data_IF_205120175014
#
_entry.id   IF_205120175014
#
_cell.length_a   1.000
_cell.length_b   1.000
_cell.length_c   1.000
_cell.angle_alpha   90.00
_cell.angle_beta   90.00
_cell.angle_gamma   90.00
#
_symmetry.space_group_name_H-M   'P 1'
#
loop_
_entity.id
_entity.type
_entity.pdbx_description
1 polymer ?
#
# COMPACT_ATOMS: atom_id res chain seq x y z
N UNK A 1 10.61 -3.72 -71.79
CA UNK A 1 10.32 -2.34 -70.95
C UNK A 1 8.55 -2.20 -70.13
N UNK A 2 8.23 -2.70 -69.25
CA UNK A 2 7.05 -2.42 -68.59
C UNK A 2 7.30 -1.69 -67.26
N UNK A 3 6.89 -0.60 -67.17
CA UNK A 3 6.54 -0.83 -65.39
C UNK A 3 6.08 -1.13 -64.58
N UNK A 4 6.76 -1.51 -63.67
CA UNK A 4 5.58 -2.37 -62.64
C UNK A 4 4.97 -1.24 -61.59
N UNK A 5 4.05 -1.06 -61.23
CA UNK A 5 3.35 0.01 -60.21
C UNK A 5 3.10 -1.26 -59.03
N UNK A 6 4.49 -0.68 -57.96
CA UNK A 6 3.86 -1.17 -56.87
C UNK A 6 2.54 -0.42 -56.16
N UNK A 7 2.15 -1.00 -55.97
CA UNK A 7 1.02 -1.00 -55.10
C UNK A 7 1.16 -0.63 -53.85
N UNK A 8 1.62 0.37 -52.81
CA UNK A 8 2.00 -0.05 -51.26
C UNK A 8 0.42 0.35 -50.43
N UNK A 9 -0.03 -0.89 -50.34
CA UNK A 9 -1.23 -0.60 -48.76
C UNK A 9 -0.14 -0.59 -47.81
N UNK A 10 -0.77 0.71 -47.56
CA UNK A 10 -0.64 1.40 -45.93
C UNK A 10 -1.68 0.45 -45.24
N UNK A 11 -1.42 -0.28 -44.37
CA UNK A 11 -1.99 -0.99 -43.37
C UNK A 11 -2.18 -0.22 -42.25
N UNK A 12 -2.94 0.77 -42.27
CA UNK A 12 -2.78 1.89 -40.91
C UNK A 12 -3.66 1.13 -39.83
N UNK A 13 -3.15 -0.16 -38.82
CA UNK A 13 -3.17 -0.25 -37.66
C UNK A 13 -3.83 0.56 -36.72
N UNK A 14 -4.87 1.22 -37.16
CA UNK A 14 -5.81 1.95 -35.78
C UNK A 14 -5.52 1.43 -34.40
N UNK A 15 -4.49 1.75 -33.89
CA UNK A 15 -4.74 1.50 -32.48
C UNK A 15 -6.09 2.03 -31.43
N UNK A 16 -7.09 0.97 -31.68
CA UNK A 16 -7.85 1.39 -31.28
C UNK A 16 -8.20 1.67 -29.68
N UNK A 17 -7.63 2.83 -28.85
CA UNK A 17 -7.51 3.12 -27.96
C UNK A 17 -9.39 2.49 -27.31
N UNK A 18 -9.28 1.51 -26.53
CA UNK A 18 -10.32 1.11 -26.12
C UNK A 18 -10.20 1.85 -24.70
N UNK A 19 -11.65 2.94 -24.88
CA UNK A 19 -11.65 3.30 -23.32
C UNK A 19 -11.72 2.17 -22.28
N UNK A 20 -10.52 2.59 -21.05
CA UNK A 20 -10.64 1.42 -20.14
C UNK A 20 -11.69 1.51 -19.67
N UNK A 21 -12.93 0.50 -19.61
CA UNK A 21 -14.14 0.72 -18.73
C UNK A 21 -13.61 0.04 -17.35
N UNK A 22 -13.38 0.51 -16.44
CA UNK A 22 -13.82 0.19 -15.24
C UNK A 22 -15.36 -0.43 -14.67
N UNK A 23 -14.55 -1.79 -14.13
CA UNK A 23 -16.03 -2.75 -13.82
C UNK A 23 -16.82 -2.44 -13.09
N UNK A 24 -15.99 -0.70 -11.69
CA UNK A 24 -17.19 -0.24 -10.41
C UNK A 24 -16.29 0.86 -10.18
N UNK A 25 -16.98 2.01 -9.45
CA UNK A 25 -15.92 2.79 -9.34
C UNK A 25 -16.90 3.18 -7.57
N UNK A 26 -15.46 3.23 -6.41
CA UNK A 26 -15.92 2.96 -5.11
C UNK A 26 -15.62 4.33 -4.68
N UNK A 27 -16.51 4.42 -3.49
CA UNK A 27 -15.84 5.47 -2.30
C UNK A 27 -15.43 4.64 -1.02
N UNK A 28 -14.47 5.02 -0.11
CA UNK A 28 -14.17 4.22 1.12
C UNK A 28 -15.40 3.33 1.66
N UNK A 29 -16.82 4.20 1.46
CA UNK A 29 -17.87 3.90 2.46
C UNK A 29 -18.89 3.20 1.79
N UNK A 30 -18.20 2.66 0.81
CA UNK A 30 -19.25 1.46 -0.27
C UNK A 30 -18.12 0.50 -0.81
N UNK A 31 -16.93 0.17 -0.53
CA UNK A 31 -15.92 -0.08 -0.84
C UNK A 31 -16.38 -1.82 -0.39
N UNK A 32 -15.82 -2.83 -1.14
CA UNK A 32 -16.70 -4.26 -0.94
C UNK A 32 -15.59 -4.75 0.08
N UNK A 33 -15.77 -6.17 0.21
CA UNK A 33 -14.37 -6.40 0.96
C UNK A 33 -12.89 -7.11 0.42
N UNK A 34 -13.08 -7.54 -0.72
CA UNK A 34 -12.65 -7.21 -2.17
C UNK A 34 -13.17 -7.13 -2.92
N UNK A 35 -12.56 -6.21 -3.78
CA UNK A 35 -12.45 -5.64 -5.15
C UNK A 35 -12.35 -6.61 -6.02
N UNK A 36 -10.90 -7.52 -5.89
CA UNK A 36 -10.52 -8.22 -7.26
C UNK A 36 -10.40 -9.56 -6.58
N UNK A 37 -10.39 -10.28 -7.34
CA UNK A 37 -10.38 -11.54 -7.35
C UNK A 37 -8.99 -11.99 -7.13
N UNK A 38 -8.56 -12.72 -5.52
CA UNK A 38 -7.19 -13.36 -5.65
C UNK A 38 -5.95 -12.11 -4.56
N UNK A 39 -7.17 -10.89 -4.03
CA UNK A 39 -6.65 -10.27 -3.45
C UNK A 39 -6.79 -10.59 -1.56
N UNK A 40 -5.65 -10.40 -1.34
CA UNK A 40 -5.06 -11.03 0.29
C UNK A 40 -5.38 -9.85 1.20
N UNK A 41 -5.62 -8.73 0.89
CA UNK A 41 -6.12 -7.71 1.96
C UNK A 41 -8.01 -7.78 2.03
N UNK A 42 -8.00 -6.10 2.51
CA UNK A 42 -9.62 -5.80 2.39
C UNK A 42 -9.60 -4.60 1.46
N UNK A 43 -10.61 -4.25 1.33
CA UNK A 43 -11.25 -2.57 0.86
C UNK A 43 -12.24 -2.23 1.83
N UNK A 44 -12.88 -3.33 2.31
CA UNK A 44 -13.27 -2.65 3.90
C UNK A 44 -12.40 -2.57 5.04
N UNK A 45 -11.92 -1.52 4.44
CA UNK A 45 -11.02 -0.99 5.55
C UNK A 45 -12.23 -0.25 7.22
N UNK A 46 -11.49 -0.26 8.38
CA UNK A 46 -11.40 0.30 9.57
C UNK A 46 -11.39 2.21 9.00
N UNK A 47 -11.72 2.41 10.53
CA UNK A 47 -11.37 4.04 10.91
C UNK A 47 -10.05 4.46 11.66
N UNK A 48 -10.09 3.63 12.66
CA UNK A 48 -8.53 3.88 13.43
C UNK A 48 -7.95 2.77 12.66
N UNK A 49 -6.72 3.33 12.59
CA UNK A 49 -4.85 3.26 12.56
C UNK A 49 -4.70 1.93 13.23
N UNK A 50 -4.39 0.44 12.56
CA UNK A 50 -3.64 -0.28 13.22
C UNK A 50 -2.89 -0.87 12.57
N UNK A 51 -1.29 -0.98 13.36
CA UNK A 51 -0.27 -1.80 12.52
C UNK A 51 -0.51 -2.79 12.43
N UNK A 52 -1.47 -3.93 12.32
CA UNK A 52 -1.68 -5.31 11.57
C UNK A 52 -2.54 -5.51 10.78
N UNK A 53 -3.29 -3.98 10.49
CA UNK A 53 -3.97 -3.21 9.18
C UNK A 53 -3.66 -4.37 7.79
N UNK A 54 -4.90 -5.16 7.12
CA UNK A 54 -5.05 -5.77 5.67
C UNK A 54 -5.13 -4.73 4.84
N UNK A 55 -5.39 -3.27 5.55
CA UNK A 55 -5.89 -2.51 4.58
C UNK A 55 -5.55 -2.47 2.80
N UNK A 56 -6.13 -2.19 1.93
CA UNK A 56 -5.76 -2.33 0.75
C UNK A 56 -5.92 -0.55 0.01
N UNK A 57 -6.53 -0.05 0.93
CA UNK A 57 -6.94 1.28 -0.07
C UNK A 57 -5.82 2.26 0.45
N UNK A 58 -5.51 3.35 -0.19
CA UNK A 58 -4.52 4.48 -0.36
C UNK A 58 -5.23 5.28 -0.66
N UNK A 59 -4.70 6.85 -0.04
CA UNK A 59 -5.02 8.03 -0.41
C UNK A 59 -4.11 8.87 -0.95
N UNK A 60 -4.52 9.62 -1.18
CA UNK A 60 -3.59 10.96 -1.89
C UNK A 60 -3.61 12.06 -2.16
N UNK A 61 -3.91 12.90 -1.07
CA UNK A 61 -4.76 13.98 -0.74
C UNK A 61 -3.81 15.52 -0.26
N UNK A 62 -2.79 15.13 0.14
CA UNK A 62 -1.83 16.54 0.51
C UNK A 62 -0.15 15.73 1.18
N UNK A 63 0.94 16.71 0.87
CA UNK A 63 2.04 16.28 1.94
C UNK A 63 1.59 15.91 3.43
N UNK A 64 1.07 16.23 4.40
CA UNK A 64 0.66 15.40 5.41
C UNK A 64 -0.48 14.55 4.97
N UNK A 65 -1.23 14.48 4.44
CA UNK A 65 -2.41 13.30 4.07
C UNK A 65 -1.79 12.46 2.85
N UNK A 66 -1.11 11.69 2.83
CA UNK A 66 -0.66 10.12 1.69
C UNK A 66 -0.72 9.32 2.40
N UNK A 67 -0.91 8.08 1.70
CA UNK A 67 -0.21 6.89 1.81
C UNK A 67 0.59 6.08 0.68
N UNK A 68 1.18 5.00 1.28
CA UNK A 68 2.15 3.99 0.37
C UNK A 68 1.92 2.60 0.56
N UNK A 69 2.19 1.99 -0.21
CA UNK A 69 2.28 0.57 0.02
C UNK A 69 3.33 -0.24 0.04
N UNK A 70 3.15 -0.72 1.16
CA UNK A 70 4.12 -1.58 1.46
C UNK A 70 3.66 -2.88 2.26
N UNK A 71 4.96 -3.71 2.57
CA UNK A 71 4.65 -4.78 2.77
C UNK A 71 4.16 -5.68 3.71
N UNK A 72 3.05 -6.37 3.74
CA UNK A 72 2.26 -6.78 5.20
C UNK A 72 2.89 -7.18 6.19
N UNK A 73 3.93 -7.55 6.15
CA UNK A 73 5.18 -8.26 6.65
C UNK A 73 6.26 -8.08 6.45
N UNK A 74 7.65 -8.01 7.47
CA UNK A 74 8.68 -7.93 7.08
C UNK A 74 9.50 -9.51 7.06
N UNK A 75 10.69 -9.28 6.42
CA UNK A 75 11.58 -10.98 5.87
C UNK A 75 11.77 -11.14 4.83
N UNK A 76 11.79 -12.93 4.85
CA UNK A 76 12.37 -13.14 3.62
C UNK A 76 10.95 -12.90 2.45
N UNK A 77 10.81 -12.36 0.97
CA UNK A 77 9.78 -12.08 -0.28
C UNK A 77 9.31 -10.72 0.68
N UNK A 78 9.77 -10.23 1.49
CA UNK A 78 8.98 -8.70 1.95
C UNK A 78 9.62 -7.82 1.02
N UNK A 79 10.86 -8.00 -0.03
CA UNK A 79 11.40 -7.02 -1.26
C UNK A 79 9.90 -6.74 -2.09
N UNK A 80 9.54 -5.76 -2.66
CA UNK A 80 8.81 -5.37 -3.16
C UNK A 80 8.57 -5.87 -4.56
N UNK A 81 9.56 -6.29 -5.68
CA UNK A 81 9.04 -7.07 -6.67
C UNK A 81 8.88 -8.56 -6.40
N UNK A 82 8.76 -8.90 -4.82
CA UNK A 82 8.41 -10.85 -4.20
C UNK A 82 7.38 -9.97 -4.03
N UNK A 83 6.76 -9.43 -3.27
CA UNK A 83 5.48 -8.89 -2.82
C UNK A 83 4.49 -8.10 -2.90
N UNK A 84 4.74 -7.27 -4.24
CA UNK A 84 3.94 -6.79 -4.87
C UNK A 84 2.35 -6.87 -5.01
N UNK A 85 1.71 -8.20 -4.93
CA UNK A 85 0.46 -8.43 -5.52
C UNK A 85 0.01 -8.66 -3.60
N UNK A 86 0.53 -8.23 -3.20
CA UNK A 86 0.05 -8.16 -0.98
C UNK A 86 0.27 -7.32 -0.46
N UNK A 87 0.79 -6.17 -0.80
CA UNK A 87 1.21 -4.86 -0.32
C UNK A 87 0.13 -4.47 0.74
N UNK A 88 0.29 -3.18 1.40
CA UNK A 88 -0.96 -2.74 2.39
C UNK A 88 -0.95 -1.42 2.82
N UNK A 89 -1.47 -1.07 3.02
CA UNK A 89 -1.55 0.72 3.17
C UNK A 89 -0.81 0.91 4.27
N UNK A 90 0.42 1.78 4.34
CA UNK A 90 0.45 2.83 5.26
C UNK A 90 0.17 4.33 5.25
N UNK A 91 -0.33 5.12 6.07
CA UNK A 91 -1.05 6.19 5.81
C UNK A 91 -0.43 7.28 6.89
N UNK A 92 0.01 8.43 6.77
CA UNK A 92 0.42 9.90 7.20
C UNK A 92 -0.17 9.35 8.72
N UNK A 93 -1.79 9.94 8.03
CA UNK A 93 -2.85 9.98 8.96
C UNK A 93 -3.66 9.13 9.44
N UNK A 94 -4.20 9.07 10.56
CA UNK A 94 -5.37 8.04 11.19
C UNK A 94 -6.97 8.48 10.50
N UNK A 95 -7.76 7.76 11.10
CA UNK A 95 -9.11 7.63 10.12
C UNK A 95 -9.10 6.84 9.13
N UNK A 96 -8.49 5.89 8.37
CA UNK A 96 -8.36 4.92 7.04
C UNK A 96 -8.54 4.09 7.41
N UNK A 97 -8.17 3.49 8.63
CA UNK A 97 -8.21 1.72 9.21
C UNK A 97 -6.89 1.47 8.89
N UNK A 98 -5.74 2.08 8.25
CA UNK A 98 -4.34 1.35 7.33
C UNK A 98 -3.37 1.42 8.77
N UNK A 99 -2.34 1.33 8.51
CA UNK A 99 -1.38 1.11 8.71
C UNK A 99 -0.94 3.30 9.35
N UNK A 100 -0.10 3.40 10.41
CA UNK A 100 0.72 4.72 10.28
C UNK A 100 2.32 4.28 10.14
N UNK A 101 2.13 5.01 9.10
CA UNK A 101 3.67 5.44 8.55
C UNK A 101 4.22 6.14 9.85
N UNK A 102 5.74 5.38 10.38
CA UNK A 102 6.41 6.08 11.73
C UNK A 102 6.49 7.33 11.45
N UNK A 103 6.55 7.68 12.22
CA UNK A 103 7.33 9.66 12.39
C UNK A 103 8.80 9.24 12.32
N UNK A 104 9.30 9.93 11.32
CA UNK A 104 11.14 10.24 11.31
C UNK A 104 11.53 9.24 9.97
N UNK A 105 10.39 7.86 9.36
CA UNK A 105 10.92 7.17 8.52
C UNK A 105 10.80 8.14 7.15
N UNK A 106 9.89 9.31 6.87
CA UNK A 106 9.98 10.47 5.90
C UNK A 106 11.17 11.02 5.91
N UNK A 107 12.63 11.32 5.23
CA UNK A 107 13.54 12.39 5.48
C UNK A 107 13.06 13.71 4.52
N UNK A 108 12.30 13.13 3.00
CA UNK A 108 11.78 14.43 2.78
C UNK A 108 10.96 13.95 1.95
N UNK A 109 9.72 15.05 1.67
CA UNK A 109 8.47 14.81 0.70
C UNK A 109 8.09 15.81 0.06
N UNK A 110 7.75 16.07 -1.36
CA UNK A 110 7.59 16.43 -2.16
C UNK A 110 6.05 16.41 -2.96
N UNK A 111 4.96 17.30 -2.77
CA UNK A 111 3.62 17.19 -3.09
C UNK A 111 3.25 17.98 -3.83
N UNK A 112 2.83 17.54 -5.26
CA UNK A 112 2.25 18.06 -6.45
C UNK A 112 1.06 17.66 -6.85
N UNK A 113 0.06 18.87 -6.71
CA UNK A 113 -1.01 18.68 -7.55
C UNK A 113 -0.98 19.22 -8.75
N UNK A 114 -1.48 18.69 -10.00
CA UNK A 114 -1.48 19.15 -11.34
C UNK A 114 -3.09 19.41 -11.69
N UNK A 115 -3.75 20.07 -13.05
CA UNK A 115 -4.44 19.77 -13.40
C UNK A 115 -5.06 18.35 -14.20
N UNK A 116 -4.30 17.25 -13.98
CA UNK A 116 -4.41 16.15 -14.50
C UNK A 116 -4.09 14.75 -13.42
N UNK A 117 -3.12 15.00 -12.11
CA UNK A 117 -2.35 14.33 -11.46
C UNK A 117 -2.22 15.09 -10.15
N UNK A 118 -2.72 14.04 -8.53
CA UNK A 118 -1.47 14.13 -7.76
C UNK A 118 -0.53 13.29 -7.78
N UNK A 119 1.17 13.89 -7.25
CA UNK A 119 2.20 13.05 -7.17
C UNK A 119 2.76 13.52 -5.66
N UNK A 120 2.97 12.65 -5.06
CA UNK A 120 4.29 12.30 -4.22
C UNK A 120 5.43 11.78 -4.42
N UNK A 121 6.88 12.74 -4.12
CA UNK A 121 7.95 11.89 -4.25
C UNK A 121 8.32 12.25 -2.75
N UNK A 122 9.84 11.31 -2.67
CA UNK A 122 10.44 11.32 -1.37
C UNK A 122 11.38 10.53 -0.72
N UNK A 123 12.17 10.60 0.05
CA UNK A 123 13.09 9.78 0.54
C UNK A 123 13.13 9.85 1.86
N UNK A 124 13.26 8.46 2.14
CA UNK A 124 13.13 8.02 3.63
C UNK A 124 14.14 6.65 4.12
N UNK A 125 13.77 6.17 5.53
CA UNK A 125 14.51 5.01 5.85
C UNK A 125 12.61 3.79 5.98
N UNK A 126 12.29 3.62 4.69
CA UNK A 126 11.21 2.90 4.41
C UNK A 126 11.44 1.45 4.97
N UNK A 127 12.21 1.19 5.44
CA UNK A 127 12.45 -0.15 6.13
C UNK A 127 11.55 -0.04 7.44
N UNK A 128 11.42 0.93 7.87
CA UNK A 128 10.03 0.82 9.08
C UNK A 128 8.79 0.25 8.26
N UNK A 129 8.37 0.06 7.41
CA UNK A 129 7.40 0.25 6.36
C UNK A 129 7.30 -1.79 6.03
N UNK A 130 8.21 -2.60 6.75
CA UNK A 130 8.91 -3.58 5.94
C UNK A 130 9.55 -3.64 4.83
N UNK A 131 9.98 -3.06 4.45
CA UNK A 131 10.65 -3.04 3.35
C UNK A 131 12.38 -3.69 4.05
N UNK A 132 13.05 -4.73 2.89
CA UNK A 132 14.30 -5.51 3.10
C UNK A 132 14.87 -3.96 3.18
N UNK A 133 15.94 -4.12 4.17
CA UNK A 133 17.12 -3.34 3.79
C UNK A 133 18.04 -3.30 2.23
N UNK A 134 17.79 -2.36 1.66
CA UNK A 134 18.92 -2.60 -0.19
C UNK A 134 18.32 -3.29 -0.82
N UNK A 135 17.16 -3.19 -0.57
CA UNK A 135 15.73 -3.27 -1.28
C UNK A 135 15.43 -2.35 -2.71
N UNK A 136 16.08 -2.04 -4.15
CA UNK A 136 16.58 -1.55 -4.81
C UNK A 136 15.10 -1.46 -5.06
N UNK A 137 13.83 -1.47 -4.97
CA UNK A 137 12.67 -0.97 -5.49
C UNK A 137 11.99 -2.19 -6.44
N UNK A 138 10.78 -1.70 -6.82
CA UNK A 138 9.99 -2.13 -7.79
C UNK A 138 8.75 -1.40 -8.03
N UNK A 139 7.72 -1.78 -9.00
CA UNK A 139 6.68 -0.60 -9.35
C UNK A 139 5.23 -1.52 -8.94
N UNK A 140 4.49 -0.88 -8.05
CA UNK A 140 3.26 -0.84 -7.87
C UNK A 140 1.58 -0.23 -9.07
N UNK A 141 0.81 -1.17 -9.51
CA UNK A 141 -0.31 -0.60 -10.08
C UNK A 141 -1.33 -1.22 -9.82
N UNK A 142 -2.83 -0.76 -10.94
CA UNK A 142 -3.71 -1.59 -10.81
C UNK A 142 -3.99 -2.41 -11.80
N UNK A 143 -3.01 -2.24 -12.61
CA UNK A 143 -2.77 -3.71 -13.85
C UNK A 143 -2.11 -4.66 -13.84
N UNK A 144 -1.55 -4.82 -12.69
CA UNK A 144 0.14 -5.73 -12.54
C UNK A 144 -0.67 -7.33 -13.61
N UNK A 145 0.12 -8.12 -13.76
CA UNK A 145 0.15 -8.96 -14.95
C UNK A 145 -0.78 -10.06 -15.34
N UNK A 146 -1.71 -9.75 -14.62
CA UNK A 146 -3.26 -10.53 -14.09
C UNK A 146 -4.50 -9.71 -14.76
N UNK A 147 -4.24 -8.53 -14.39
CA UNK A 147 -5.14 -7.51 -15.32
C UNK A 147 -5.62 -7.34 -13.58
N UNK A 148 -4.90 -7.40 -12.20
CA UNK A 148 -5.77 -7.36 -10.60
C UNK A 148 -5.05 -6.42 -9.85
N UNK A 149 -4.12 -5.78 -10.43
CA UNK A 149 -3.36 -5.20 -10.10
C UNK A 149 -2.35 -5.80 -9.02
N UNK A 150 -1.55 -4.60 -8.96
CA UNK A 150 -0.66 -5.03 -7.93
C UNK A 150 0.19 -4.06 -6.83
N UNK A 151 -0.56 -3.71 -5.19
CA UNK A 151 -1.53 -5.21 -4.95
C UNK A 151 -2.73 -5.09 -5.34
N UNK A 152 -3.12 -6.65 -5.48
CA UNK A 152 -4.28 -6.97 -6.03
C UNK A 152 -5.11 -6.13 -5.43
N UNK A 153 -6.33 -5.98 -5.93
CA UNK A 153 -7.55 -4.96 -5.78
C UNK A 153 -7.41 -3.79 -4.61
N UNK A 154 -5.41 -3.23 -5.07
CA UNK A 154 -5.27 -1.81 -4.45
C UNK A 154 -6.52 -0.71 -4.93
N UNK A 155 -7.40 0.30 -3.64
CA UNK A 155 -7.88 0.86 -4.67
C UNK A 155 -7.02 2.28 -4.33
N UNK A 156 -6.51 3.67 -4.81
CA UNK A 156 -6.63 4.99 -4.43
C UNK A 156 -7.78 5.91 -4.80
N UNK A 157 -7.65 6.55 -3.73
CA UNK A 157 -8.71 7.65 -3.46
C UNK A 157 -8.11 9.20 -3.45
N UNK A 158 -8.42 10.11 -3.96
CA UNK A 158 -8.17 11.20 -3.58
C UNK A 158 -9.27 12.24 -3.26
N UNK A 159 -9.09 13.59 -2.37
CA UNK A 159 -10.21 14.72 -2.51
C UNK A 159 -9.57 15.94 -3.64
N UNK A 160 -8.37 15.61 -3.63
CA UNK A 160 -7.20 17.11 -4.24
C UNK A 160 -8.14 17.19 -5.80
N UNK A 161 -8.65 16.77 -6.37
CA UNK A 161 -9.74 17.13 -7.36
C UNK A 161 -10.97 17.93 -7.41
N UNK A 162 -11.32 17.83 -6.06
CA UNK A 162 -13.18 18.37 -5.15
C UNK A 162 -12.98 17.43 -4.22
N UNK A 163 -14.02 16.49 -4.59
CA UNK A 163 -14.97 15.25 -3.86
C UNK A 163 -14.04 14.36 -3.55
N UNK A 164 -14.10 13.51 -2.92
CA UNK A 164 -13.41 12.43 -2.55
C UNK A 164 -13.67 11.28 -3.77
N UNK A 165 -12.99 11.40 -4.31
CA UNK A 165 -13.30 10.10 -5.28
C UNK A 165 -12.09 9.42 -5.67
N UNK A 166 -12.38 7.99 -6.08
CA UNK A 166 -11.52 6.81 -6.60
C UNK A 166 -10.32 7.41 -7.93
N UNK A 167 -9.44 7.14 -7.92
CA UNK A 167 -8.71 7.20 -8.97
C UNK A 167 -7.82 6.26 -9.51
N UNK A 168 -8.51 5.94 -10.58
CA UNK A 168 -8.27 4.41 -11.25
C UNK A 168 -7.18 4.32 -11.39
N UNK A 169 -6.14 4.86 -12.10
CA UNK A 169 -5.09 5.24 -13.02
C UNK A 169 -3.95 5.74 -12.29
N UNK A 170 -3.02 4.80 -11.58
CA UNK A 170 -2.34 5.25 -11.02
C UNK A 170 -0.47 4.25 -10.62
N UNK A 171 0.28 4.72 -10.58
CA UNK A 171 1.52 3.89 -10.33
C UNK A 171 2.61 4.42 -8.60
N UNK A 172 2.74 3.18 -8.55
CA UNK A 172 3.63 3.49 -7.03
C UNK A 172 5.12 2.64 -7.27
N UNK A 173 6.28 3.67 -6.89
CA UNK A 173 7.63 2.67 -6.83
C UNK A 173 7.88 3.27 -5.66
N UNK A 174 8.02 1.79 -4.51
CA UNK A 174 8.95 1.55 -3.20
C UNK A 174 9.69 0.95 -3.57
N UNK A 175 11.26 1.82 -2.45
CA UNK A 175 12.44 0.55 -2.33
C UNK A 175 12.68 1.42 -1.09
N UNK A 176 13.77 0.48 -0.47
CA UNK A 176 14.34 0.72 0.93
C UNK A 176 14.54 2.06 1.44
N UNK A 177 14.48 3.30 0.17
CA UNK A 177 15.19 4.72 0.45
C UNK A 177 14.53 5.47 0.12
N UNK A 178 13.67 5.15 -1.20
CA UNK A 178 13.01 6.36 -1.86
C UNK A 178 11.49 5.65 -2.12
N UNK A 179 10.68 6.82 -2.46
CA UNK A 179 9.23 6.58 -2.58
C UNK A 179 8.87 7.65 -4.12
N UNK A 180 7.62 6.93 -4.83
CA UNK A 180 6.88 7.95 -5.37
C UNK A 180 5.85 7.30 -6.01
N UNK A 181 4.69 8.29 -6.22
CA UNK A 181 3.62 7.70 -5.86
C UNK A 181 2.84 8.62 -6.94
N UNK A 182 2.34 8.52 -7.94
CA UNK A 182 1.51 9.37 -8.63
C UNK A 182 0.04 9.01 -9.05
N UNK A 183 -1.14 9.82 -8.48
CA UNK A 183 -2.73 9.27 -9.31
C UNK A 183 -3.20 9.96 -9.89
N UNK A 184 -3.85 9.61 -11.33
CA UNK A 184 -4.34 10.42 -12.67
C UNK A 184 -5.90 10.87 -12.33
N UNK A 185 -6.40 11.85 -12.22
CA UNK A 185 -7.34 12.47 -12.15
C UNK A 185 -8.28 11.70 -13.14
N UNK A 186 -9.73 11.68 -12.94
CA UNK A 186 -10.45 10.18 -13.80
C UNK A 186 -10.54 11.46 -15.42
N UNK A 187 -10.14 10.62 -16.46
CA UNK A 187 -10.10 10.95 -17.61
C UNK A 187 -9.70 10.56 -18.64
N UNK A 188 -10.32 10.66 -20.31
CA UNK A 188 -9.59 9.49 -21.37
C UNK A 188 -7.78 9.74 -21.30
N UNK A 189 -7.16 10.41 -20.16
CA UNK A 189 -5.79 10.55 -20.71
C UNK A 189 -5.14 9.93 -19.05
N UNK A 190 -6.36 9.63 -18.45
CA UNK A 190 -5.19 9.12 -17.16
C UNK A 190 -4.74 7.89 -17.09
N UNK A 191 -4.89 7.32 -18.23
CA UNK A 191 -3.82 5.71 -18.52
C UNK A 191 -2.40 6.54 -19.01
N UNK A 192 -2.03 7.65 -19.48
CA UNK A 192 -0.81 7.76 -19.82
C UNK A 192 -0.15 9.23 -18.87
N UNK A 193 -1.10 9.44 -18.29
CA UNK A 193 -0.48 10.19 -17.03
C UNK A 193 0.20 9.58 -16.30
N UNK A 194 -0.47 8.31 -15.81
CA UNK A 194 0.29 7.32 -15.20
C UNK A 194 0.04 5.98 -15.57
N UNK A 195 1.01 6.44 -16.65
CA UNK A 195 1.62 4.33 -17.28
C UNK A 195 2.13 4.37 -16.37
N UNK A 196 1.91 2.51 -16.41
CA UNK A 196 2.69 1.95 -15.63
C UNK A 196 3.47 0.02 -16.80
N UNK A 197 4.32 0.93 -17.41
CA UNK A 197 4.74 -0.16 -18.93
C UNK A 197 6.14 -0.09 -18.59
N UNK A 198 6.72 0.88 -17.51
CA UNK A 198 8.12 1.79 -17.59
C UNK A 198 8.98 1.24 -16.29
N UNK A 199 8.41 -0.12 -15.58
CA UNK A 199 8.46 -0.63 -14.37
C UNK A 199 9.69 -0.60 -14.31
N UNK A 200 10.98 -0.92 -15.09
CA UNK A 200 12.31 -0.97 -14.30
C UNK A 200 13.31 0.53 -14.52
N UNK A 201 12.84 1.39 -14.91
CA UNK A 201 12.95 2.81 -14.29
C UNK A 201 13.09 3.70 -13.59
N UNK A 202 11.67 3.20 -12.87
CA UNK A 202 12.24 3.82 -11.35
C UNK A 202 11.75 5.08 -11.40
N UNK A 203 11.71 6.31 -10.09
CA UNK A 203 10.92 7.15 -9.63
C UNK A 203 11.30 8.11 -10.05
N UNK A 204 12.81 8.56 -10.39
CA UNK A 204 13.48 9.58 -11.17
C UNK A 204 12.99 10.01 -12.78
N UNK A 205 12.71 8.87 -13.49
CA UNK A 205 12.29 8.82 -14.86
C UNK A 205 10.69 8.56 -14.96
N UNK A 206 9.87 7.80 -14.07
CA UNK A 206 8.78 7.95 -14.16
C UNK A 206 8.29 9.16 -13.88
N UNK A 207 8.66 9.72 -12.75
CA UNK A 207 7.66 11.14 -12.32
C UNK A 207 9.13 12.02 -11.54
N UNK A 208 9.47 12.38 -12.60
CA UNK A 208 10.49 13.62 -12.41
C UNK A 208 10.17 14.68 -11.69
N UNK A 209 10.41 14.94 -10.57
CA UNK A 209 10.29 16.24 -9.20
C UNK A 209 11.22 16.04 -8.18
N UNK A 210 10.75 16.64 -7.29
CA UNK A 210 12.20 17.01 -6.03
C UNK A 210 11.85 15.90 -4.89
N UNK A 211 12.92 14.88 -5.19
CA UNK A 211 13.35 14.08 -4.02
C UNK A 211 13.99 14.11 -3.12
N UNK A 212 14.68 15.69 -2.58
CA UNK A 212 16.07 15.96 -1.79
C UNK A 212 15.37 16.06 -0.34
N UNK A 213 16.43 14.89 0.43
CA UNK A 213 16.23 14.81 2.04
C UNK A 213 15.92 16.50 2.62
N UNK A 214 15.39 16.50 3.70
CA UNK A 214 15.06 17.55 4.54
C UNK A 214 14.23 18.29 3.85
N UNK A 215 13.61 18.27 2.42
CA UNK A 215 12.44 19.17 1.75
C UNK A 215 11.20 18.89 1.73
N UNK A 216 10.39 19.31 3.26
CA UNK A 216 9.00 19.09 2.79
C UNK A 216 7.77 20.40 2.08
N UNK A 217 7.38 20.15 1.03
CA UNK A 217 6.84 21.23 0.45
C UNK A 217 5.58 20.53 -0.32
N UNK A 218 4.42 21.06 -0.22
CA UNK A 218 3.44 20.99 -1.16
C UNK A 218 3.53 22.06 -2.31
N UNK A 219 3.27 21.82 -3.70
CA UNK A 219 2.38 22.60 -4.72
C UNK A 219 1.75 22.87 -5.07
N UNK A 220 1.48 23.41 -6.38
CA UNK A 220 0.20 23.00 -7.64
C UNK A 220 1.24 23.22 -8.92
N UNK A 221 1.29 22.37 -9.81
CA UNK A 221 2.48 22.38 -10.63
C UNK A 221 1.46 22.00 -12.14
N UNK A 222 2.42 22.44 -13.19
CA UNK A 222 1.82 21.52 -14.07
C UNK A 222 1.46 20.60 -14.54
N UNK A 223 0.81 19.71 -15.38
CA UNK A 223 1.16 18.22 -15.84
C UNK A 223 2.04 17.74 -16.55
N UNK A 224 3.01 18.95 -17.55
CA UNK A 224 4.44 18.39 -17.96
C UNK A 224 4.29 17.80 -19.25
N UNK A 225 5.19 16.93 -19.74
CA UNK A 225 5.01 16.03 -20.74
C UNK A 225 4.68 14.86 -19.90
N UNK A 226 3.63 13.97 -20.85
CA UNK A 226 3.07 12.49 -20.46
C UNK A 226 4.34 11.16 -20.61
N UNK A 227 4.17 10.61 -19.57
CA UNK A 227 5.11 9.60 -19.86
C UNK A 227 5.57 8.76 -20.81
N UNK A 228 7.18 8.98 -20.97
CA UNK A 228 7.41 8.09 -22.29
C UNK A 228 6.88 8.51 -23.68
N UNK A 229 6.60 10.13 -24.00
CA UNK A 229 6.04 10.63 -24.81
C UNK A 229 7.09 11.56 -25.44
N UNK A 230 7.90 11.18 -26.25
CA UNK A 230 8.89 11.78 -26.84
C UNK A 230 8.23 12.97 -27.76
N UNK A 231 7.88 13.79 -28.27
CA UNK A 231 7.72 14.38 -29.46
C UNK A 231 6.12 13.84 -30.01
N UNK A 232 6.38 12.94 -31.40
CA UNK A 232 5.28 12.46 -31.70
C UNK A 232 5.36 10.82 -31.66
N UNK A 233 6.72 10.37 -31.34
CA UNK A 233 7.14 8.90 -30.57
C UNK A 233 6.96 8.44 -29.29
N UNK A 234 6.20 7.37 -28.96
CA UNK A 234 6.20 7.00 -27.58
C UNK A 234 7.63 5.24 -27.51
N UNK A 235 7.92 6.05 -26.18
CA UNK A 235 9.76 5.32 -25.79
C UNK A 235 8.80 3.35 -25.47
N UNK A 236 9.38 2.62 -25.69
CA UNK A 236 8.98 1.27 -25.61
C UNK A 236 10.10 0.73 -24.32
N UNK A 237 10.09 0.16 -23.44
CA UNK A 237 10.98 -0.33 -22.43
C UNK A 237 11.64 -1.62 -23.36
N UNK A 238 12.84 -1.56 -22.84
CA UNK A 238 13.50 -2.56 -23.34
C UNK A 238 14.45 -2.49 -24.89
N UNK A 239 13.69 -1.54 -25.38
CA UNK A 239 14.36 -0.63 -26.49
C UNK A 239 15.80 -0.38 -26.74
N UNK A 240 16.63 -0.30 -27.41
CA UNK A 240 18.01 -0.27 -27.44
C UNK A 240 18.85 0.82 -27.08
N UNK A 241 18.00 1.93 -26.77
CA UNK A 241 18.38 3.25 -26.35
C UNK A 241 17.24 3.70 -25.34
N UNK A 242 17.24 3.92 -24.13
CA UNK A 242 16.19 4.42 -23.27
C UNK A 242 17.08 6.17 -23.02
N UNK A 243 15.95 6.78 -23.29
CA UNK A 243 15.74 8.20 -23.03
C UNK A 243 15.83 9.17 -22.10
N UNK A 244 16.34 10.51 -21.63
CA UNK A 244 16.47 10.42 -20.32
C UNK A 244 14.87 11.02 -20.00
N UNK A 245 15.04 10.97 -18.51
CA UNK A 245 13.44 11.61 -17.95
C UNK A 245 13.24 12.54 -18.77
N UNK A 246 11.94 13.14 -18.66
CA UNK A 246 11.25 14.24 -19.13
C UNK A 246 11.53 15.39 -18.19
N UNK A 247 11.46 16.52 -18.05
CA UNK A 247 12.11 17.81 -17.29
C UNK A 247 10.95 17.95 -16.53
N UNK A 248 11.36 18.14 -14.90
CA UNK A 248 10.12 18.05 -14.27
C UNK A 248 9.94 19.41 -14.27
N UNK A 249 8.46 19.32 -14.42
CA UNK A 249 6.88 20.64 -14.82
C UNK A 249 7.70 21.33 -13.61
N UNK A 250 7.02 22.71 -14.34
CA UNK A 250 7.09 23.96 -13.33
C UNK A 250 5.96 23.70 -12.25
N UNK A 251 6.66 24.16 -10.91
CA UNK A 251 5.48 24.35 -9.37
C UNK A 251 5.52 25.72 -9.68
N UNK A 252 4.27 26.15 -9.05
CA UNK A 252 3.56 27.07 -8.26
C UNK A 252 2.95 26.81 -6.82
N UNK A 253 2.55 28.36 -6.37
CA UNK A 253 1.93 28.23 -5.06
C UNK A 253 2.21 27.35 -3.87
N UNK A 254 3.86 27.06 -3.58
CA UNK A 254 4.33 25.80 -3.28
C UNK A 254 4.67 26.42 -1.31
N UNK A 255 4.05 25.97 -0.64
CA UNK A 255 3.86 26.03 0.75
C UNK A 255 5.18 24.78 1.59
N UNK A 256 6.10 25.27 2.32
CA UNK A 256 6.92 24.36 2.71
C UNK A 256 6.39 24.05 4.17
N UNK A 257 7.07 23.07 4.81
CA UNK A 257 7.07 22.45 6.28
C UNK A 257 8.31 22.38 6.78
N UNK A 258 8.76 22.40 7.89
CA UNK A 258 10.00 22.01 8.47
C UNK A 258 10.10 20.19 8.59
N UNK A 259 8.91 19.62 9.02
CA UNK A 259 8.55 18.17 8.88
C UNK A 259 7.37 17.99 8.38
N UNK A 260 6.92 16.91 8.31
CA UNK A 260 5.37 15.96 8.55
C UNK A 260 6.11 15.38 9.69
N UNK A 261 4.90 14.68 10.14
CA UNK A 261 4.33 13.66 11.59
C UNK A 261 3.06 13.06 11.16
N UNK A 262 2.65 11.63 11.53
CA UNK A 262 1.66 10.79 11.66
C UNK A 262 0.72 11.32 12.26
N UNK A 263 -0.76 11.77 12.22
CA UNK A 263 -2.00 12.20 12.62
C UNK A 263 -2.37 11.23 13.91
N UNK A 264 -1.65 10.77 14.15
CA UNK A 264 -2.01 9.47 15.22
C UNK A 264 -3.14 10.27 16.22
N UNK A 265 -4.12 10.30 16.80
CA UNK A 265 -4.91 10.39 17.68
C UNK A 265 -4.46 9.41 18.92
N UNK A 266 -3.64 10.67 19.60
CA UNK A 266 -3.02 10.00 20.81
C UNK A 266 -4.51 9.87 22.27
N UNK A 267 -5.06 9.17 22.28
CA UNK A 267 -6.28 8.93 23.16
C UNK A 267 -5.44 9.08 24.44
N UNK A 268 -5.11 9.90 25.18
CA UNK A 268 -4.39 9.92 26.35
C UNK A 268 -5.60 9.57 27.18
N UNK A 269 -5.01 8.13 27.71
CA UNK A 269 -5.31 7.30 28.74
C UNK A 269 -4.35 8.20 29.83
N UNK A 270 -5.04 9.43 30.32
CA UNK A 270 -5.15 9.66 31.97
C UNK A 270 -4.60 9.22 33.06
N UNK A 271 -3.46 8.43 32.96
CA UNK A 271 -2.74 7.50 34.08
C UNK A 271 -2.50 8.79 35.25
N UNK A 272 -3.44 9.27 36.00
CA UNK A 272 -2.95 10.06 37.20
C UNK A 272 -2.03 9.68 37.78
N UNK A 273 -1.02 10.50 37.75
CA UNK A 273 0.23 9.28 39.10
C UNK A 273 -0.75 9.75 40.84
N UNK A 274 -1.72 8.65 41.00
CA UNK A 274 -1.60 9.26 42.57
C UNK A 274 -0.84 9.21 43.23
N UNK A 275 -0.24 10.57 43.79
CA UNK A 275 0.85 10.29 44.59
C UNK A 275 0.32 9.51 46.32
N UNK A 276 0.78 8.55 46.81
CA UNK A 276 0.39 8.27 47.97
C UNK A 276 1.91 8.80 48.90
N UNK A 277 1.65 9.82 49.39
CA UNK A 277 2.39 10.04 50.66
C UNK A 277 2.30 9.32 51.97
N UNK A 278 2.72 8.60 52.13
CA UNK A 278 2.84 7.09 53.35
C UNK A 278 4.15 8.01 54.84
N UNK A 279 3.20 8.45 55.47
CA UNK A 279 3.53 9.03 56.51
C UNK A 279 3.96 7.60 57.73
N UNK A 280 4.73 7.20 58.40
CA UNK A 280 5.06 6.37 59.40
C UNK A 280 4.82 6.74 60.61
N UNK A 281 4.25 6.25 61.32
CA UNK A 281 4.17 6.85 62.93
C UNK A 281 4.20 5.46 63.62
N UNK A 282 5.14 4.82 64.42
CA UNK A 282 4.86 3.88 65.16
C UNK A 282 4.70 4.57 67.02
N UNK A 283 3.32 3.57 67.57
CA UNK A 283 3.48 3.30 69.08
C UNK A 283 2.67 2.09 69.68
N UNK A 284 3.00 1.10 70.19
CA UNK A 284 2.86 0.40 71.27
C UNK A 284 1.37 0.15 71.95
N UNK A 285 1.42 -1.18 71.63
CA UNK A 285 0.11 -1.70 72.42
C UNK A 285 0.44 -1.58 74.32
N UNK A 286 -0.79 -1.93 75.05
CA UNK A 286 -1.89 -3.59 74.95
C UNK A 286 -3.22 -3.42 75.49
N UNK A 287 -3.67 -4.91 75.56
CA UNK A 287 -4.95 -5.30 76.06
C UNK A 287 -6.12 -5.44 75.57
N UNK A 288 -7.08 -5.97 75.54
CA UNK A 288 -7.40 -7.55 76.16
C UNK A 288 -8.44 -8.53 75.48
N UNK A 289 -7.95 -9.82 75.74
CA UNK A 289 -9.12 -11.25 75.23
C UNK A 289 -10.58 -11.14 75.87
N UNK A 290 -11.02 -11.92 75.74
CA UNK A 290 -10.21 -13.83 74.96
C UNK A 290 -11.59 -14.35 74.12
N UNK A 291 -10.77 -15.44 73.82
CA UNK A 291 -11.49 -16.40 73.50
C UNK A 291 -13.09 -16.73 72.49
N UNK A 292 -12.62 -18.15 71.42
CA UNK A 292 -12.86 -19.29 71.29
C UNK A 292 -12.80 -20.17 70.46
N UNK A 293 -12.50 -21.57 70.89
CA UNK A 293 -11.93 -22.48 69.99
C UNK A 293 -12.64 -22.81 68.87
N UNK A 294 -12.55 -23.58 67.56
CA UNK A 294 -12.83 -24.90 67.09
C UNK A 294 -11.94 -25.62 65.96
N UNK A 295 -11.41 -26.62 66.03
CA UNK A 295 -10.82 -27.34 64.95
C UNK A 295 -11.82 -28.09 64.19
N UNK A 296 -11.19 -28.90 62.83
CA UNK A 296 -12.13 -29.60 61.84
C UNK A 296 -11.34 -30.00 61.13
N UNK A 297 -11.00 -31.30 60.94
CA UNK A 297 -10.22 -31.89 60.26
C UNK A 297 -10.90 -32.56 58.87
N UNK A 298 -10.20 -33.25 58.30
CA UNK A 298 -10.27 -34.29 57.44
C UNK A 298 -11.91 -33.84 55.97
N UNK A 299 -11.54 -34.59 54.98
CA UNK A 299 -10.94 -35.38 53.88
C UNK A 299 -11.05 -35.42 52.42
N UNK A 300 -10.33 -35.45 51.34
CA UNK A 300 -10.31 -36.61 50.99
C UNK A 300 -11.31 -36.78 49.60
N UNK A 301 -11.14 -36.96 48.59
CA UNK A 301 -12.03 -37.25 47.22
C UNK A 301 -11.74 -37.06 46.08
N UNK A 302 -11.38 -38.28 45.96
CA UNK A 302 -10.57 -39.00 44.16
C UNK A 302 -12.20 -38.51 43.33
N UNK A 303 -12.45 -38.48 42.03
CA UNK A 303 -13.23 -38.44 41.39
C UNK A 303 -12.79 -39.55 40.24
N UNK A 304 -12.96 -40.53 39.92
CA UNK A 304 -12.57 -41.39 38.54
C UNK A 304 -14.07 -41.89 38.15
N UNK A 305 -14.07 -41.94 36.73
CA UNK A 305 -14.06 -42.85 35.18
C UNK A 305 -15.67 -42.76 35.68
N UNK A 306 -15.90 -42.41 34.29
CA UNK A 306 -16.50 -43.83 32.93
C UNK A 306 -17.20 -43.10 32.16
N UNK A 307 -16.68 -43.61 30.76
CA UNK A 307 -17.07 -43.84 28.84
C UNK A 307 -18.05 -45.05 29.00
N UNK A 308 -18.58 -44.84 27.78
CA UNK A 308 -18.95 -45.93 27.24
C UNK A 308 -19.12 -45.54 25.68
N UNK A 309 -18.03 -46.02 24.81
CA UNK A 309 -18.16 -47.17 24.29
C UNK A 309 -19.07 -46.77 22.74
N UNK A 310 -19.00 -47.03 21.62
CA UNK A 310 -18.78 -48.42 21.07
C UNK A 310 -19.09 -48.33 19.00
N UNK A 311 -18.47 -48.97 17.93
CA UNK A 311 -18.67 -48.84 17.16
C UNK A 311 -17.85 -48.07 16.21
N UNK A 312 -16.46 -48.57 15.51
CA UNK A 312 -16.19 -48.90 14.67
C UNK A 312 -16.75 -48.12 12.90
N UNK A 313 -15.53 -48.22 12.30
CA UNK A 313 -13.98 -48.72 11.56
C UNK A 313 -13.18 -48.42 10.72
N UNK A 314 -12.29 -48.12 10.55
CA UNK A 314 -11.39 -47.87 9.43
C UNK A 314 -11.74 -47.85 8.09
N UNK A 315 -11.14 -46.79 7.16
CA UNK A 315 -10.27 -47.36 6.26
C UNK A 315 -9.65 -46.11 5.71
N UNK A 316 -8.19 -45.75 5.50
CA UNK A 316 -7.46 -45.63 4.63
C UNK A 316 -6.80 -44.97 3.61
N UNK A 317 -5.59 -44.63 3.32
CA UNK A 317 -4.91 -43.55 2.74
C UNK A 317 -5.15 -43.53 1.20
N UNK A 318 -5.00 -41.99 0.79
CA UNK A 318 -5.27 -41.40 -0.78
C UNK A 318 -4.41 -40.23 -0.76
N UNK A 319 -2.81 -40.08 -1.19
CA UNK A 319 -2.19 -39.13 -1.60
C UNK A 319 -2.56 -39.00 -2.69
N UNK A 320 -1.98 -37.52 -3.48
CA UNK A 320 -1.74 -37.63 -4.89
C UNK A 320 -2.11 -37.45 -5.95
N UNK A 321 -2.77 -36.16 -6.46
CA UNK A 321 -2.80 -36.08 -7.99
C UNK A 321 -2.41 -34.70 -8.22
N UNK A 322 -1.00 -35.44 -9.15
CA UNK A 322 -0.44 -34.71 -9.69
C UNK A 322 -0.54 -34.28 -11.33
N UNK A 323 -1.28 -32.98 -11.69
CA UNK A 323 -1.28 -32.82 -12.64
C UNK A 323 -0.29 -32.13 -13.89
N UNK A 324 0.03 -33.07 -14.61
CA UNK A 324 0.99 -32.27 -15.78
C UNK A 324 -0.31 -32.20 -17.18
N UNK A 325 0.16 -30.98 -17.43
CA UNK A 325 -0.35 -30.38 -18.52
C UNK A 325 0.71 -30.58 -19.61
N UNK A 326 0.63 -31.34 -20.63
CA UNK A 326 1.16 -31.68 -21.86
C UNK A 326 1.08 -30.49 -22.93
N UNK A 327 2.35 -29.53 -23.55
CA UNK A 327 2.21 -28.74 -24.19
C UNK A 327 1.59 -28.65 -25.93
N UNK A 328 1.14 -28.48 -26.62
CA UNK A 328 0.85 -28.26 -28.07
C UNK A 328 1.84 -27.43 -28.63
N UNK A 329 2.52 -28.60 -29.36
CA UNK A 329 3.26 -27.47 -30.51
C UNK A 329 2.43 -27.57 -31.66
N UNK A 330 2.41 -26.99 -32.30
CA UNK A 330 1.79 -26.19 -33.65
C UNK A 330 3.29 -25.83 -34.59
N UNK A 331 3.37 -26.57 -35.41
CA UNK A 331 4.34 -26.49 -36.57
C UNK A 331 3.38 -26.37 -37.63
N UNK A 332 2.75 -24.84 -38.31
CA UNK A 332 2.98 -25.44 -39.75
C UNK A 332 2.15 -23.84 -40.00
#
# INVERSE_FOLDING_TARGET
MTPFNVLLVALSFGLSARAQSYSATYLPSNAPNHSEKGQTGTNKCGTAANQTSLCQNAYLNSLDDFCLFAPPKPGKGSDIGDSEQIEVSWCMNDGYGTRLIPDGSIHGAHFVQTPDFVQITGTGDLTSLNIPKGDEGGELDPHGADGNGNPIGGLVFSSAFGQLEQLHEWTNFMSSTEFCFRACKPGPKAPQWCEHVYDLLGCEWNMPANYAAGTFEQCLGDSGLPMGVYGSSTFEQGAPHTPPPHPIPKSSSCSKMSTIKNGAIVTSSSILPSTTSASVSTTTSPSSGPSATAAGKSSGGVLTIALPGWERLVVTAGALLIGSMVGAVIVL
#
